data_IF_180260768351
#
_entry.id   IF_180260768351
#
_cell.length_a   1.000
_cell.length_b   1.000
_cell.length_c   1.000
_cell.angle_alpha   90.00
_cell.angle_beta   90.00
_cell.angle_gamma   90.00
#
_symmetry.space_group_name_H-M   'P 1'
#
loop_
_entity.id
_entity.type
_entity.pdbx_description
1 polymer ?
#
# COMPACT_ATOMS: atom_id res chain seq x y z
N UNK A 1 7.46 -46.30 -12.89
CA UNK A 1 5.84 -45.19 -12.72
C UNK A 1 5.75 -44.41 -11.76
N UNK A 2 7.38 -43.12 -11.51
CA UNK A 2 7.32 -42.18 -9.94
C UNK A 2 7.94 -40.95 -11.01
N UNK A 3 7.15 -40.76 -11.78
CA UNK A 3 7.31 -39.52 -12.93
C UNK A 3 6.61 -38.38 -12.38
N UNK A 4 4.99 -38.64 -12.81
CA UNK A 4 4.06 -37.95 -12.87
C UNK A 4 3.78 -36.89 -11.77
N UNK A 5 3.89 -37.24 -10.98
CA UNK A 5 2.69 -36.81 -9.49
C UNK A 5 3.98 -36.22 -9.01
N UNK A 6 5.46 -35.66 -8.98
CA UNK A 6 6.25 -34.67 -8.51
C UNK A 6 5.82 -33.83 -9.67
N UNK A 7 6.06 -33.70 -10.81
CA UNK A 7 6.45 -32.35 -12.12
C UNK A 7 4.66 -31.80 -11.59
N UNK A 8 3.75 -32.25 -11.42
CA UNK A 8 2.41 -31.87 -11.11
C UNK A 8 2.25 -31.47 -9.81
N UNK A 9 2.73 -31.80 -8.57
CA UNK A 9 2.97 -31.72 -7.40
C UNK A 9 3.67 -29.93 -7.19
N UNK A 10 5.06 -29.67 -8.46
CA UNK A 10 5.79 -28.49 -8.77
C UNK A 10 4.86 -27.86 -9.52
N UNK A 11 4.23 -27.80 -10.41
CA UNK A 11 3.42 -26.98 -11.25
C UNK A 11 1.89 -26.93 -10.13
N UNK A 12 1.75 -26.92 -9.78
CA UNK A 12 0.80 -26.53 -8.77
C UNK A 12 1.45 -25.36 -7.98
N UNK A 13 2.63 -25.70 -6.55
CA UNK A 13 3.16 -24.78 -6.19
C UNK A 13 3.36 -23.99 -6.73
N UNK A 14 4.12 -23.59 -8.13
CA UNK A 14 4.36 -22.73 -8.88
C UNK A 14 4.11 -21.74 -9.57
N UNK A 15 2.50 -22.44 -9.20
CA UNK A 15 1.14 -21.23 -10.17
C UNK A 15 0.67 -20.75 -8.69
N UNK A 16 0.33 -21.56 -7.72
CA UNK A 16 0.30 -20.99 -6.63
C UNK A 16 0.90 -20.04 -6.19
N UNK A 17 2.64 -19.70 -5.97
CA UNK A 17 3.47 -18.77 -5.97
C UNK A 17 3.02 -17.58 -6.87
N UNK A 18 2.54 -17.89 -8.03
CA UNK A 18 2.34 -16.81 -8.75
C UNK A 18 1.27 -16.15 -8.63
N UNK A 19 0.21 -16.57 -8.45
CA UNK A 19 -0.84 -15.87 -7.95
C UNK A 19 -0.79 -15.34 -6.47
N UNK A 20 0.45 -15.54 -5.98
CA UNK A 20 0.68 -14.34 -4.66
C UNK A 20 1.12 -13.07 -5.36
N UNK A 21 1.47 -12.86 -6.06
CA UNK A 21 2.50 -12.04 -7.27
C UNK A 21 1.70 -11.50 -8.35
N UNK A 22 -0.04 -11.46 -8.33
CA UNK A 22 -0.80 -11.24 -9.30
C UNK A 22 -0.20 -9.24 -8.93
N UNK A 23 0.00 -8.47 -9.82
CA UNK A 23 0.25 -6.96 -9.34
C UNK A 23 -1.96 -6.56 -9.84
N UNK A 24 -2.65 -6.40 -9.41
CA UNK A 24 -3.46 -6.05 -9.24
C UNK A 24 -3.26 -4.53 -9.65
N UNK A 25 -2.77 -4.26 -10.59
CA UNK A 25 -3.02 -2.81 -11.50
C UNK A 25 -3.10 -2.79 -12.74
N UNK A 26 -3.87 -2.56 -13.21
CA UNK A 26 -4.52 -2.13 -14.15
C UNK A 26 -5.15 -0.52 -13.95
N UNK A 27 -4.05 0.05 -12.85
CA UNK A 27 -4.28 1.66 -12.81
C UNK A 27 -2.95 2.29 -12.71
N UNK A 28 -2.88 3.88 -13.49
CA UNK A 28 -1.72 4.69 -13.86
C UNK A 28 -0.82 4.30 -12.62
N UNK A 29 -1.45 4.47 -11.21
CA UNK A 29 0.03 3.84 -9.87
C UNK A 29 0.09 2.08 -9.63
N UNK A 30 1.24 1.90 -9.64
CA UNK A 30 1.77 0.94 -8.85
C UNK A 30 2.28 1.28 -7.88
N UNK A 31 2.32 -0.27 -7.01
CA UNK A 31 2.99 0.00 -5.90
C UNK A 31 4.17 0.34 -5.51
N UNK A 32 5.13 0.55 -6.77
CA UNK A 32 6.23 1.04 -6.42
C UNK A 32 6.57 2.06 -6.49
N UNK A 33 5.35 3.13 -7.38
CA UNK A 33 5.23 4.37 -7.18
C UNK A 33 4.90 4.76 -5.56
N UNK A 34 4.07 3.72 -5.19
CA UNK A 34 3.54 4.18 -3.83
C UNK A 34 4.41 4.32 -2.64
N UNK A 35 5.39 3.16 -2.81
CA UNK A 35 6.21 2.82 -1.89
C UNK A 35 7.34 4.74 -2.07
N UNK A 36 7.55 4.38 -3.41
CA UNK A 36 8.46 5.79 -3.08
C UNK A 36 8.13 6.75 -2.76
N UNK A 37 6.63 7.48 -2.96
CA UNK A 37 5.94 8.60 -2.10
C UNK A 37 6.00 8.75 -0.73
N UNK A 38 5.34 7.26 -0.19
CA UNK A 38 6.02 7.22 1.35
C UNK A 38 6.82 6.64 1.86
N UNK A 39 7.99 6.66 1.22
CA UNK A 39 9.16 6.20 1.46
C UNK A 39 9.80 7.36 2.64
N UNK A 40 9.55 8.59 2.46
CA UNK A 40 10.23 9.55 3.67
C UNK A 40 9.55 9.37 5.06
N UNK A 41 8.25 8.65 4.49
CA UNK A 41 7.22 8.92 5.96
C UNK A 41 8.11 7.89 6.97
N UNK A 42 8.48 6.80 6.25
CA UNK A 42 8.64 5.78 7.23
C UNK A 42 9.13 5.83 8.65
N UNK A 43 9.78 6.42 8.97
CA UNK A 43 10.67 6.65 10.39
C UNK A 43 9.73 7.37 11.64
N UNK A 44 8.80 8.22 10.85
CA UNK A 44 7.83 9.09 11.15
C UNK A 44 6.63 7.87 11.66
N UNK A 45 6.12 7.57 10.43
CA UNK A 45 5.25 5.90 10.94
C UNK A 45 5.73 5.11 11.59
N UNK A 46 6.80 4.58 11.94
CA UNK A 46 7.03 3.73 13.00
C UNK A 46 7.08 4.64 14.45
N UNK A 47 7.77 5.49 14.63
CA UNK A 47 7.88 5.94 16.08
C UNK A 47 7.61 7.61 16.32
N UNK A 48 7.23 8.83 14.99
CA UNK A 48 7.22 9.69 14.91
C UNK A 48 6.16 10.24 15.92
N UNK A 49 5.91 11.49 15.93
CA UNK A 49 5.60 12.67 17.19
C UNK A 49 5.08 13.79 16.58
N UNK A 50 3.91 14.22 16.63
CA UNK A 50 3.67 15.44 16.13
C UNK A 50 3.76 16.14 14.68
N UNK A 51 4.21 17.10 14.36
CA UNK A 51 4.01 17.25 12.89
C UNK A 51 4.95 16.28 11.78
N UNK A 52 4.65 15.58 10.67
CA UNK A 52 5.45 14.84 9.79
C UNK A 52 6.52 15.69 9.41
N UNK A 53 7.78 14.79 8.81
CA UNK A 53 8.54 15.34 8.36
C UNK A 53 8.11 16.13 6.65
N UNK A 54 8.86 17.41 6.13
CA UNK A 54 7.98 17.83 5.21
C UNK A 54 8.26 17.08 4.13
N UNK A 55 8.98 16.19 3.93
CA UNK A 55 9.48 15.59 2.56
C UNK A 55 8.27 14.23 2.58
N UNK A 56 7.90 13.86 4.04
CA UNK A 56 7.00 12.85 4.03
C UNK A 56 5.13 13.37 3.18
N UNK A 57 5.12 14.59 3.88
CA UNK A 57 4.01 15.31 3.22
C UNK A 57 3.92 15.63 2.16
N UNK A 58 5.29 16.16 1.61
CA UNK A 58 5.49 16.30 -0.06
C UNK A 58 4.81 15.10 -1.08
N UNK A 59 5.63 14.45 -0.23
CA UNK A 59 5.14 12.46 -1.23
C UNK A 59 3.67 12.01 -0.91
N UNK A 60 3.31 12.12 0.30
CA UNK A 60 1.62 12.10 0.53
C UNK A 60 1.10 13.14 -0.07
N UNK A 61 1.15 13.85 -0.27
CA UNK A 61 0.44 14.76 -1.53
C UNK A 61 0.92 14.50 -2.75
N UNK A 62 1.77 14.14 -3.26
CA UNK A 62 1.84 13.66 -4.38
C UNK A 62 0.89 12.39 -4.95
N UNK A 63 1.19 11.49 -3.95
CA UNK A 63 0.36 9.83 -4.17
C UNK A 63 -1.21 10.60 -4.05
N UNK A 64 -1.36 11.47 -3.16
CA UNK A 64 -3.15 11.77 -3.17
C UNK A 64 -3.44 12.29 -4.48
N UNK A 65 -2.46 13.06 -5.42
CA UNK A 65 -2.75 13.92 -6.27
C UNK A 65 -2.87 12.82 -7.64
N UNK A 66 -1.81 11.79 -7.77
CA UNK A 66 -1.99 10.78 -8.24
C UNK A 66 -3.04 9.96 -8.21
N UNK A 67 -3.98 9.81 -7.02
CA UNK A 67 -4.79 8.34 -6.96
C UNK A 67 -6.38 9.42 -7.27
N UNK A 68 -6.21 9.95 -8.37
CA UNK A 68 -7.46 10.75 -9.08
C UNK A 68 -9.00 9.91 -9.16
N UNK A 69 -8.37 8.78 -9.49
CA UNK A 69 -9.60 7.43 -9.97
C UNK A 69 -9.86 6.89 -8.76
N UNK A 70 -10.88 5.92 -8.87
CA UNK A 70 -11.01 4.90 -7.91
C UNK A 70 -10.23 4.24 -8.18
N UNK A 71 -10.00 3.36 -8.80
CA UNK A 71 -9.06 2.48 -9.54
C UNK A 71 -7.31 2.95 -8.56
N UNK A 72 -7.17 3.65 -9.22
CA UNK A 72 -5.62 4.59 -8.54
C UNK A 72 -6.02 4.39 -6.71
N UNK A 73 -6.91 4.77 -6.39
CA UNK A 73 -6.87 4.88 -4.73
C UNK A 73 -7.32 3.37 -3.88
N UNK A 74 -7.79 2.51 -5.00
CA UNK A 74 -7.86 1.18 -4.50
C UNK A 74 -6.50 0.45 -4.53
N UNK A 75 -6.01 0.75 -5.69
CA UNK A 75 -4.63 0.12 -5.99
C UNK A 75 -3.78 0.63 -4.82
N UNK A 76 -3.54 2.53 -4.52
CA UNK A 76 -2.98 2.89 -3.75
C UNK A 76 -3.02 1.97 -2.28
N UNK A 77 -4.45 1.97 -2.10
CA UNK A 77 -4.45 1.84 -0.23
C UNK A 77 -4.09 0.16 -0.25
N UNK A 78 -4.41 -0.86 -1.44
CA UNK A 78 -4.18 -1.95 -1.52
C UNK A 78 -2.35 -1.98 -0.33
N UNK A 79 -1.68 -1.59 -2.19
CA UNK A 79 0.14 -1.07 -1.35
C UNK A 79 0.18 -0.42 0.23
N UNK A 80 -0.31 0.44 0.50
CA UNK A 80 0.03 1.29 1.77
C UNK A 80 -0.82 0.29 2.72
N UNK A 81 -1.80 -0.72 2.39
CA UNK A 81 -2.25 -1.75 3.69
C UNK A 81 -0.87 -3.03 3.94
N UNK A 82 -0.34 -3.71 2.46
CA UNK A 82 0.98 -4.07 2.51
C UNK A 82 1.92 -3.51 3.03
N UNK A 83 2.21 -2.33 2.86
CA UNK A 83 3.74 -1.37 3.34
C UNK A 83 3.55 -1.17 4.92
N UNK A 84 2.46 -1.07 5.34
CA UNK A 84 2.06 -1.02 6.87
C UNK A 84 1.78 -2.39 7.43
N UNK A 85 1.53 -3.54 7.29
CA UNK A 85 2.32 -4.74 7.93
C UNK A 85 3.46 -4.61 7.99
N UNK A 86 4.06 -4.79 7.01
CA UNK A 86 5.82 -4.89 6.68
C UNK A 86 6.75 -4.04 7.82
N UNK A 87 6.52 -3.07 7.45
CA UNK A 87 6.86 -1.69 8.25
C UNK A 87 6.32 -1.76 9.75
N UNK A 88 5.47 -2.80 10.35
CA UNK A 88 4.72 -2.31 11.50
C UNK A 88 4.35 -0.88 12.17
N UNK A 89 3.97 -0.28 11.38
CA UNK A 89 3.94 1.27 11.58
C UNK A 89 2.42 1.33 12.05
N UNK A 90 2.81 2.74 13.02
CA UNK A 90 2.19 2.78 14.21
C UNK A 90 0.51 3.43 13.88
N UNK A 91 -0.73 2.84 13.66
CA UNK A 91 -1.84 2.74 13.53
C UNK A 91 -1.99 4.34 13.40
N UNK A 92 -1.91 4.84 14.88
CA UNK A 92 -2.23 6.05 15.03
C UNK A 92 -1.64 7.32 14.27
N UNK A 93 -0.40 7.03 13.99
CA UNK A 93 0.57 7.95 13.05
C UNK A 93 -0.05 7.61 11.67
N UNK A 94 -0.24 6.60 11.13
CA UNK A 94 -0.47 6.73 9.70
C UNK A 94 -2.54 7.26 9.41
N UNK A 95 -2.88 6.91 10.90
CA UNK A 95 -4.63 7.61 10.61
C UNK A 95 -4.04 8.88 10.80
N UNK A 96 -3.01 9.94 11.30
CA UNK A 96 -2.91 10.85 11.40
C UNK A 96 -2.61 12.00 10.37
N UNK A 97 -1.50 10.89 9.78
CA UNK A 97 -0.81 11.62 8.60
C UNK A 97 -1.47 12.86 7.49
N UNK A 98 -2.93 11.95 6.74
CA UNK A 98 -3.30 12.75 6.46
C UNK A 98 -3.65 14.37 6.67
N UNK A 99 -4.25 14.59 7.58
CA UNK A 99 -4.52 15.70 8.31
C UNK A 99 -3.37 16.47 8.80
N UNK A 100 -2.64 16.23 9.23
CA UNK A 100 -1.53 16.85 9.51
C UNK A 100 -0.35 17.18 8.43
N UNK A 101 -0.86 16.30 7.52
CA UNK A 101 -0.26 17.09 6.10
C UNK A 101 -1.29 17.71 5.12
N UNK A 102 -1.88 18.37 5.41
CA UNK A 102 -3.31 18.94 4.88
C UNK A 102 -4.07 18.30 3.90
N UNK A 103 -3.68 16.70 3.86
CA UNK A 103 -4.76 16.08 2.60
C UNK A 103 -5.81 15.85 3.26
N UNK A 104 -7.44 15.86 2.77
CA UNK A 104 -8.68 15.77 2.97
C UNK A 104 -8.22 14.37 2.04
N UNK A 105 -8.84 13.30 2.66
CA UNK A 105 -9.27 12.10 1.89
C UNK A 105 -10.74 11.80 2.35
N UNK A 106 -11.61 11.33 1.20
CA UNK A 106 -12.93 11.39 1.32
C UNK A 106 -13.27 10.06 2.11
N UNK A 107 -11.60 9.49 2.90
CA UNK A 107 -12.06 8.16 3.58
C UNK A 107 -10.84 7.78 4.72
N UNK A 108 -11.05 7.09 5.80
CA UNK A 108 -10.30 7.07 6.60
C UNK A 108 -9.15 5.72 6.19
N UNK A 109 -7.88 6.21 6.44
CA UNK A 109 -7.06 5.40 6.22
C UNK A 109 -6.46 4.50 7.55
N UNK A 110 -6.56 2.91 7.59
CA UNK A 110 -6.56 1.90 8.66
C UNK A 110 -5.69 0.87 8.64
N UNK A 111 -5.34 0.40 9.20
CA UNK A 111 -4.80 -1.01 9.16
C UNK A 111 -5.96 -2.20 8.23
N UNK A 112 -7.19 -2.16 9.05
CA UNK A 112 -8.36 -2.28 8.54
C UNK A 112 -9.47 -2.15 7.92
N UNK A 113 -8.78 -1.10 6.67
CA UNK A 113 -9.49 -0.22 5.75
C UNK A 113 -9.71 -1.96 4.34
N UNK A 114 -11.04 -1.55 4.27
CA UNK A 114 -11.70 -2.11 3.07
C UNK A 114 -11.35 -1.63 1.78
N UNK A 115 -10.37 -1.71 1.08
CA UNK A 115 -9.77 -0.77 -0.05
C UNK A 115 -10.84 -0.95 -1.00
N UNK A 116 -11.64 -2.16 -1.28
CA UNK A 116 -12.75 -1.98 -2.37
C UNK A 116 -14.14 -1.17 -1.78
N UNK A 117 -13.78 -0.34 -0.62
CA UNK A 117 -14.93 0.24 -0.72
C UNK A 117 -14.28 1.54 -0.40
N UNK A 118 -13.45 2.57 -1.07
CA UNK A 118 -13.07 3.10 -1.65
C UNK A 118 -13.76 3.92 -2.94
N UNK A 119 -14.23 4.87 -2.99
CA UNK A 119 -14.95 5.46 -4.35
C UNK A 119 -14.09 6.69 -4.79
#
# INVERSE_FOLDING_TARGET
MKGSSVTALLAIIVVSLILLFVPSSHGAISCSTVIKDVSPCVSYLKSGSGMPPSACCTGAKALAAAASTTADRQTACGCLKSASKSLNANPSLAKSLPGNCGISLGFTISPNVDCTKIT
#
